data_IF_718453493742
#
_entry.id   IF_718453493742
#
_cell.length_a   1.000
_cell.length_b   1.000
_cell.length_c   1.000
_cell.angle_alpha   90.00
_cell.angle_beta   90.00
_cell.angle_gamma   90.00
#
_symmetry.space_group_name_H-M   'P 1'
#
loop_
_entity.id
_entity.type
_entity.pdbx_description
1 polymer ?
#
# COMPACT_ATOMS: atom_id res chain seq x y z
N UNK A 1 -24.58 14.29 -21.71
CA UNK A 1 -24.39 13.97 -20.08
C UNK A 1 -24.66 12.49 -19.58
N UNK A 2 -22.92 11.95 -19.79
CA UNK A 2 -22.95 10.56 -19.03
C UNK A 2 -23.04 10.67 -17.03
N UNK A 3 -23.79 10.02 -16.74
CA UNK A 3 -24.28 10.35 -15.38
C UNK A 3 -22.99 9.46 -14.66
N UNK A 4 -21.92 9.72 -14.02
CA UNK A 4 -21.27 9.31 -12.70
C UNK A 4 -21.79 8.23 -12.12
N UNK A 5 -21.73 7.07 -12.33
CA UNK A 5 -21.98 6.30 -11.35
C UNK A 5 -21.46 6.10 -9.96
N UNK A 6 -22.28 6.94 -9.29
CA UNK A 6 -22.30 7.37 -7.85
C UNK A 6 -22.74 6.00 -7.05
N UNK A 7 -22.44 5.95 -6.09
CA UNK A 7 -21.88 4.64 -5.19
C UNK A 7 -23.37 5.61 -4.10
N UNK A 8 -24.33 4.48 -3.26
CA UNK A 8 -25.17 4.32 -2.88
C UNK A 8 -25.13 3.81 -1.63
N UNK A 9 -24.18 2.91 -1.35
CA UNK A 9 -23.73 2.11 -0.41
C UNK A 9 -23.67 2.40 0.61
N UNK A 10 -23.29 4.17 1.35
CA UNK A 10 -23.72 4.74 2.60
C UNK A 10 -24.50 5.64 2.73
N UNK A 11 -25.19 5.83 1.18
CA UNK A 11 -26.24 7.03 1.66
C UNK A 11 -25.49 8.12 1.53
N UNK A 12 -24.18 8.19 0.78
CA UNK A 12 -23.54 9.58 0.46
C UNK A 12 -23.32 9.64 -0.96
N UNK A 13 -23.93 10.33 -1.75
CA UNK A 13 -23.88 10.56 -2.95
C UNK A 13 -22.10 11.25 -3.39
N UNK A 14 -20.74 9.90 -3.20
CA UNK A 14 -19.85 10.86 -3.79
C UNK A 14 -19.26 8.99 -4.66
N UNK A 15 -18.19 9.34 -5.35
CA UNK A 15 -17.48 8.60 -5.73
C UNK A 15 -16.62 7.53 -4.83
N UNK A 16 -16.63 6.28 -5.42
CA UNK A 16 -15.59 5.62 -4.26
C UNK A 16 -13.86 5.21 -5.18
N UNK A 17 -12.81 5.32 -4.43
CA UNK A 17 -11.81 4.97 -4.82
C UNK A 17 -11.35 3.73 -3.75
N UNK A 18 -10.69 2.77 -4.78
CA UNK A 18 -10.38 1.29 -3.52
C UNK A 18 -8.83 1.39 -3.65
N UNK A 19 -8.07 1.42 -2.99
CA UNK A 19 -6.68 1.79 -2.87
C UNK A 19 -6.05 0.21 -2.20
N UNK A 20 -5.39 -0.26 -3.50
CA UNK A 20 -4.41 -1.61 -3.42
C UNK A 20 -3.18 -1.49 -2.36
N UNK A 21 -3.13 -2.59 -1.45
CA UNK A 21 -2.46 -2.84 -0.20
C UNK A 21 -0.83 -2.79 -0.48
N UNK A 22 -0.23 -2.18 -2.03
CA UNK A 22 1.21 -2.32 -1.94
C UNK A 22 2.04 -0.85 -1.01
N UNK A 23 1.26 -0.24 -0.29
CA UNK A 23 1.65 0.63 0.55
C UNK A 23 2.06 -0.71 2.00
N UNK A 24 1.03 -1.26 2.06
CA UNK A 24 1.32 -2.21 3.54
C UNK A 24 2.29 -3.45 3.42
N UNK A 25 2.83 -3.64 2.58
CA UNK A 25 3.70 -5.01 2.44
C UNK A 25 5.60 -4.62 3.13
N UNK A 26 5.39 -3.92 3.95
CA UNK A 26 6.53 -4.07 5.24
C UNK A 26 7.38 -5.47 5.24
N UNK A 27 6.61 -6.74 4.36
CA UNK A 27 6.99 -7.97 4.20
C UNK A 27 7.04 -8.64 3.06
N UNK A 28 7.39 -7.44 2.07
CA UNK A 28 8.20 -7.72 0.53
C UNK A 28 9.48 -6.95 0.34
N UNK A 29 9.63 -6.02 1.17
CA UNK A 29 10.89 -5.46 1.33
C UNK A 29 11.74 -6.60 2.78
N UNK A 30 12.72 -7.38 2.34
CA UNK A 30 13.54 -8.46 3.26
C UNK A 30 13.29 -7.28 4.31
N UNK A 31 12.93 -7.64 5.69
CA UNK A 31 12.89 -6.73 7.11
C UNK A 31 13.82 -5.94 7.10
N UNK A 32 14.45 -4.95 7.14
CA UNK A 32 14.97 -3.74 7.46
C UNK A 32 16.37 -4.25 7.79
N UNK A 33 17.24 -4.72 6.80
CA UNK A 33 19.00 -5.07 7.62
C UNK A 33 19.29 -3.79 8.24
N UNK A 34 18.98 -3.23 8.41
CA UNK A 34 19.31 -2.12 9.64
C UNK A 34 19.26 -3.14 11.23
N UNK A 35 20.66 -3.77 11.35
CA UNK A 35 20.08 -4.04 13.18
C UNK A 35 19.51 -4.63 13.71
N UNK A 36 19.04 -6.29 13.66
CA UNK A 36 18.26 -6.84 14.44
C UNK A 36 18.77 -6.86 15.73
N UNK A 37 18.03 -7.49 17.07
CA UNK A 37 18.97 -7.19 18.10
C UNK A 37 19.98 -8.60 18.06
N UNK A 38 20.15 -9.44 17.20
CA UNK A 38 21.36 -10.49 17.28
C UNK A 38 22.77 -10.20 16.29
N UNK A 39 22.84 -8.91 15.75
CA UNK A 39 23.50 -8.65 14.52
C UNK A 39 24.21 -7.37 15.18
N UNK A 40 24.95 -6.75 16.31
CA UNK A 40 25.37 -5.88 17.05
C UNK A 40 26.95 -6.18 16.36
N UNK A 41 27.38 -5.28 15.86
CA UNK A 41 28.85 -5.24 15.61
C UNK A 41 29.60 -4.38 16.49
N UNK A 42 30.00 -4.78 17.83
CA UNK A 42 30.86 -4.10 19.14
C UNK A 42 31.88 -3.57 17.78
N UNK A 43 32.25 -2.47 18.30
CA UNK A 43 33.95 -2.10 18.11
C UNK A 43 34.49 -2.42 19.17
N UNK A 44 35.78 -2.90 19.60
CA UNK A 44 37.16 -3.11 20.30
C UNK A 44 37.53 -2.28 21.61
N UNK A 45 37.08 -0.74 21.67
CA UNK A 45 37.40 0.91 22.04
C UNK A 45 36.85 1.36 23.01
N UNK A 46 36.81 1.34 23.91
CA UNK A 46 36.03 2.10 25.21
C UNK A 46 35.96 3.59 25.51
N UNK A 47 34.98 3.95 26.17
CA UNK A 47 34.60 4.93 26.20
C UNK A 47 33.45 5.29 26.67
N UNK A 48 32.91 5.41 28.17
CA UNK A 48 31.35 5.97 28.71
C UNK A 48 30.50 5.02 28.44
N UNK A 49 29.98 4.88 30.16
CA UNK A 49 29.24 4.23 30.55
C UNK A 49 27.84 5.29 30.54
N UNK A 50 26.94 5.48 29.69
CA UNK A 50 26.10 5.62 29.37
C UNK A 50 25.06 4.46 29.20
N UNK A 51 23.54 4.62 29.82
CA UNK A 51 22.89 3.48 29.76
C UNK A 51 22.02 3.62 28.44
N UNK A 52 22.56 3.03 27.48
CA UNK A 52 22.46 2.78 25.78
C UNK A 52 21.09 2.14 25.91
N UNK A 53 19.45 3.29 25.84
CA UNK A 53 18.41 2.37 25.61
C UNK A 53 18.94 1.34 24.46
N UNK A 54 18.20 0.24 24.71
CA UNK A 54 18.42 -1.04 24.21
C UNK A 54 17.71 -1.15 22.78
N UNK A 55 17.88 -1.19 22.18
CA UNK A 55 17.76 -1.52 19.84
C UNK A 55 15.78 -1.28 20.32
N UNK A 56 15.47 -2.03 21.49
CA UNK A 56 13.79 -2.69 21.85
C UNK A 56 13.49 -1.40 22.19
N UNK A 57 14.32 -0.65 23.53
CA UNK A 57 13.64 0.63 23.06
C UNK A 57 13.37 1.64 22.56
N UNK A 58 14.54 1.65 21.66
CA UNK A 58 14.30 3.05 20.52
C UNK A 58 13.37 2.49 19.39
N UNK A 59 13.17 1.26 18.97
CA UNK A 59 12.07 0.79 18.59
C UNK A 59 10.74 1.56 18.78
N UNK A 60 10.74 1.06 19.86
CA UNK A 60 9.60 1.31 20.74
C UNK A 60 8.92 2.48 20.45
N UNK A 61 10.17 3.54 21.13
CA UNK A 61 9.94 4.91 21.22
C UNK A 61 9.77 5.25 19.42
N UNK A 62 10.90 4.83 18.64
CA UNK A 62 10.19 5.22 17.40
C UNK A 62 8.86 4.96 16.82
N UNK A 63 8.51 3.73 16.45
CA UNK A 63 6.78 3.83 16.69
C UNK A 63 6.18 4.73 17.31
N UNK A 64 6.26 5.08 18.70
CA UNK A 64 5.14 6.01 19.67
C UNK A 64 5.29 6.86 18.98
N UNK A 65 6.38 7.66 18.02
CA UNK A 65 6.56 9.19 18.05
C UNK A 65 6.11 9.00 16.12
N UNK A 66 6.13 7.63 15.42
CA UNK A 66 5.82 7.84 14.13
C UNK A 66 4.70 8.72 14.10
N UNK A 67 4.59 9.73 13.14
CA UNK A 67 3.74 10.66 12.53
C UNK A 67 2.83 9.27 11.83
N UNK A 68 1.84 9.30 11.49
CA UNK A 68 0.59 8.63 10.75
C UNK A 68 0.86 8.71 9.86
N UNK A 69 1.04 8.04 8.86
CA UNK A 69 1.26 7.66 7.33
C UNK A 69 0.04 8.53 6.77
N UNK A 70 0.87 9.52 5.55
CA UNK A 70 0.33 10.67 4.68
C UNK A 70 0.00 9.77 3.55
N UNK A 71 -0.62 9.83 2.57
CA UNK A 71 -0.52 9.20 0.97
C UNK A 71 -1.10 10.52 0.25
N UNK A 72 -0.31 10.56 -0.46
CA UNK A 72 -0.77 11.81 -1.78
C UNK A 72 -1.92 11.31 -2.70
N UNK A 73 -2.13 10.44 -2.52
CA UNK A 73 -3.41 9.64 -3.30
C UNK A 73 -4.35 9.60 -2.52
N UNK A 74 -4.22 9.64 -0.69
CA UNK A 74 -5.45 9.68 -0.39
C UNK A 74 -5.82 11.27 0.12
N UNK A 75 -4.55 12.38 0.11
CA UNK A 75 -5.02 13.59 -0.18
C UNK A 75 -5.46 14.32 -0.90
N UNK A 76 -5.38 14.07 -2.19
CA UNK A 76 -5.86 14.06 -3.78
C UNK A 76 -7.68 13.34 -3.82
N UNK A 77 -7.73 12.17 -3.57
CA UNK A 77 -9.09 11.63 -3.70
C UNK A 77 -10.32 12.54 -2.94
N UNK A 78 -9.63 12.95 -1.38
CA UNK A 78 -10.49 13.59 -0.30
C UNK A 78 -10.92 14.79 -1.07
N UNK A 79 -9.63 15.61 -1.66
CA UNK A 79 -9.55 17.20 -2.13
C UNK A 79 -10.78 17.15 -3.32
N UNK A 80 -11.05 15.97 -3.71
CA UNK A 80 -12.35 16.33 -5.01
C UNK A 80 -13.47 15.39 -4.68
N UNK A 81 -13.60 14.92 -3.26
CA UNK A 81 -14.23 14.30 -2.31
C UNK A 81 -14.97 12.88 -3.09
N UNK A 82 -14.12 12.02 -3.29
CA UNK A 82 -14.11 10.77 -3.46
C UNK A 82 -14.00 10.10 -2.16
N UNK A 83 -15.02 9.35 -1.67
CA UNK A 83 -14.57 8.24 -0.83
C UNK A 83 -13.61 7.07 -0.68
N UNK A 84 -12.51 7.58 0.06
CA UNK A 84 -11.59 6.48 -0.15
C UNK A 84 -11.35 5.02 1.01
N UNK A 85 -11.32 4.38 0.29
CA UNK A 85 -11.60 2.45 0.89
C UNK A 85 -10.36 2.06 0.78
N UNK A 86 -9.36 1.03 1.99
CA UNK A 86 -8.44 0.54 1.67
C UNK A 86 -8.66 -1.21 1.86
N UNK A 87 -8.24 -1.91 0.78
CA UNK A 87 -8.37 -3.68 0.76
C UNK A 87 -7.22 -3.95 1.44
N UNK A 88 -7.82 -4.86 1.97
CA UNK A 88 -6.50 -5.78 3.33
C UNK A 88 -5.72 -6.47 2.38
N UNK A 89 -4.54 -6.76 2.49
CA UNK A 89 -3.30 -7.20 2.25
C UNK A 89 -3.93 -9.07 1.95
N UNK A 90 -3.71 -9.29 0.58
CA UNK A 90 -3.63 -10.88 0.06
C UNK A 90 -5.12 -11.16 -0.04
N UNK A 91 -5.72 -10.17 -0.39
CA UNK A 91 -7.44 -10.18 -0.44
C UNK A 91 -7.83 -9.77 -1.79
N UNK A 92 -7.27 -9.96 -2.86
CA UNK A 92 -7.75 -9.83 -3.99
C UNK A 92 -8.62 -9.81 -4.57
N UNK A 93 -9.71 -10.90 -3.76
CA UNK A 93 -11.48 -11.22 -4.50
C UNK A 93 -12.08 -10.23 -3.81
N UNK A 94 -11.63 -8.82 -2.59
CA UNK A 94 -12.47 -7.89 -2.44
C UNK A 94 -12.23 -6.71 -3.23
N UNK A 95 -10.74 -6.21 -4.31
CA UNK A 95 -10.38 -5.68 -5.25
C UNK A 95 -12.01 -5.81 -6.64
N UNK A 96 -12.64 -5.22 -6.87
CA UNK A 96 -13.45 -5.11 -8.25
C UNK A 96 -12.58 -5.45 -9.51
N UNK A 97 -11.24 -4.68 -9.43
CA UNK A 97 -10.45 -4.37 -10.40
C UNK A 97 -9.84 -6.27 -10.95
N UNK A 98 -9.90 -6.73 -9.69
CA UNK A 98 -9.27 -8.09 -10.57
C UNK A 98 -10.57 -8.93 -11.15
N UNK A 99 -11.45 -8.69 -10.76
CA UNK A 99 -12.49 -9.32 -11.79
C UNK A 99 -12.71 -8.56 -13.16
N UNK A 100 -12.52 -7.15 -13.43
CA UNK A 100 -12.18 -6.80 -14.37
C UNK A 100 -11.25 -7.16 -15.65
N UNK A 101 -9.88 -7.42 -14.37
CA UNK A 101 -8.70 -7.98 -14.95
C UNK A 101 -8.65 -9.26 -15.56
N UNK A 102 -9.56 -10.01 -14.83
CA UNK A 102 -9.81 -11.38 -15.03
C UNK A 102 -10.50 -11.83 -16.79
N UNK A 103 -11.47 -11.02 -16.70
CA UNK A 103 -12.72 -10.79 -18.07
C UNK A 103 -11.59 -10.09 -19.32
N UNK A 104 -10.74 -9.34 -18.78
CA UNK A 104 -9.88 -8.58 -19.92
C UNK A 104 -9.21 -9.76 -20.38
N UNK A 105 -8.54 -10.18 -19.62
CA UNK A 105 -7.21 -11.43 -19.83
C UNK A 105 -7.93 -12.23 -20.67
N UNK A 106 -8.97 -13.04 -20.26
CA UNK A 106 -9.65 -14.38 -20.94
C UNK A 106 -10.12 -13.96 -22.38
N UNK A 107 -10.32 -12.67 -22.31
CA UNK A 107 -10.73 -11.92 -24.13
C UNK A 107 -9.41 -11.76 -24.81
N UNK A 108 -8.42 -11.31 -24.58
CA UNK A 108 -6.74 -11.09 -24.87
C UNK A 108 -6.73 -12.68 -24.97
N UNK A 109 -6.41 -13.40 -24.15
CA UNK A 109 -6.00 -15.28 -24.39
C UNK A 109 -6.85 -15.95 -25.88
N UNK A 110 -7.89 -15.74 -25.99
CA UNK A 110 -8.86 -15.91 -27.00
C UNK A 110 -8.60 -15.25 -28.22
N UNK A 111 -8.09 -13.90 -28.52
CA UNK A 111 -7.82 -12.96 -29.38
C UNK A 111 -6.21 -12.67 -28.99
N UNK A 112 -5.06 -13.12 -29.29
CA UNK A 112 -3.96 -13.02 -28.68
C UNK A 112 -3.53 -11.74 -29.90
N UNK A 113 -3.50 -10.48 -29.39
CA UNK A 113 -2.98 -9.40 -30.70
C UNK A 113 -1.81 -9.84 -31.25
N UNK A 114 -1.26 -9.02 -31.88
CA UNK A 114 0.04 -9.59 -32.82
C UNK A 114 1.19 -8.16 -32.22
N UNK A 115 0.37 -7.25 -32.18
CA UNK A 115 1.46 -5.85 -31.52
C UNK A 115 0.51 -5.16 -30.63
N UNK A 116 1.04 -3.91 -29.93
CA UNK A 116 0.53 -3.14 -29.31
C UNK A 116 -0.74 -1.98 -29.42
N UNK A 117 -0.38 -2.14 -30.83
CA UNK A 117 -1.44 -1.47 -31.52
C UNK A 117 -2.71 -1.92 -32.02
N UNK A 118 -2.84 -3.21 -31.63
CA UNK A 118 -3.69 -4.45 -32.08
C UNK A 118 -4.97 -4.47 -30.42
N UNK A 119 -4.18 -3.81 -29.69
CA UNK A 119 -4.44 -3.47 -28.34
C UNK A 119 -5.77 -2.56 -27.85
N UNK A 120 -5.44 -1.67 -28.66
CA UNK A 120 -5.94 -0.26 -28.60
C UNK A 120 -6.86 -0.11 -29.51
N UNK A 121 -7.87 -1.75 -29.77
CA UNK A 121 -9.25 -0.91 -30.76
C UNK A 121 -10.41 -0.58 -30.08
#
# INVERSE_FOLDING_TARGET
>A
MLGTKRSVRLGVDRAEVYLDESDCNVNHVTGKTWLTADKIRYSKTGRGARSKPTIRTLIELAELYRPPKRYQVTEIATKYDYLVFFTPPYHPTLQLIELIWGIVKGRIARTPPKCGADVVK
#
